data_IF_482216203248
#
_entry.id   IF_482216203248
#
_cell.length_a   1.000
_cell.length_b   1.000
_cell.length_c   1.000
_cell.angle_alpha   90.00
_cell.angle_beta   90.00
_cell.angle_gamma   90.00
#
_symmetry.space_group_name_H-M   'P 1'
#
loop_
_entity.id
_entity.type
_entity.pdbx_description
1 polymer ?
#
# COMPACT_ATOMS: atom_id res chain seq x y z
N UNK A 1 -9.97 22.62 27.22
CA UNK A 1 -8.57 22.63 26.98
C UNK A 1 -8.69 22.54 25.40
N UNK A 2 -8.47 23.49 24.51
CA UNK A 2 -8.61 23.52 22.96
C UNK A 2 -7.94 21.96 22.46
N UNK A 3 -6.95 21.75 22.56
CA UNK A 3 -6.45 20.76 22.03
C UNK A 3 -6.94 19.13 22.21
N UNK A 4 -7.68 18.93 24.05
CA UNK A 4 -8.75 17.84 24.02
C UNK A 4 -10.13 17.94 22.98
N UNK A 5 -10.22 19.17 23.48
CA UNK A 5 -11.79 19.06 22.34
C UNK A 5 -11.34 18.51 21.16
N UNK A 6 -10.24 19.25 19.92
CA UNK A 6 -9.71 18.80 18.83
C UNK A 6 -9.94 17.53 18.99
N UNK A 7 -8.52 16.55 19.39
CA UNK A 7 -8.86 15.17 19.51
C UNK A 7 -9.92 14.21 19.46
N UNK A 8 -10.98 14.76 21.01
CA UNK A 8 -12.36 14.34 20.58
C UNK A 8 -13.16 14.36 19.48
N UNK A 9 -13.02 15.50 18.78
CA UNK A 9 -14.03 15.68 17.48
C UNK A 9 -13.36 15.10 16.11
N UNK A 10 -12.06 14.85 16.25
CA UNK A 10 -11.42 13.88 15.30
C UNK A 10 -11.73 12.39 15.27
N UNK A 11 -11.72 11.93 16.63
CA UNK A 11 -12.03 10.39 17.01
C UNK A 11 -13.46 10.39 16.37
N UNK A 12 -14.16 11.45 16.94
CA UNK A 12 -15.88 11.16 16.60
C UNK A 12 -16.44 11.24 15.47
N UNK A 13 -15.57 11.80 14.33
CA UNK A 13 -16.07 11.81 13.07
C UNK A 13 -15.48 10.42 12.13
N UNK A 14 -14.31 10.28 12.59
CA UNK A 14 -14.19 8.84 12.20
C UNK A 14 -15.20 7.97 12.53
N UNK A 15 -16.18 7.77 13.71
CA UNK A 15 -17.00 6.94 14.09
C UNK A 15 -18.62 7.51 13.40
N UNK A 16 -18.84 8.50 12.55
CA UNK A 16 -19.70 8.58 11.26
C UNK A 16 -19.70 7.42 10.05
N UNK A 17 -18.64 6.94 10.09
CA UNK A 17 -18.47 6.04 8.89
C UNK A 17 -19.19 4.92 9.54
N UNK A 18 -19.85 4.35 8.18
CA UNK A 18 -20.38 2.98 8.65
C UNK A 18 -19.79 2.22 8.66
N UNK A 19 -19.79 0.71 9.05
CA UNK A 19 -19.17 -0.48 8.77
C UNK A 19 -18.33 -0.54 7.65
N UNK A 20 -19.24 -0.60 6.24
CA UNK A 20 -18.96 -0.52 5.33
C UNK A 20 -18.34 0.61 4.79
N UNK A 21 -18.24 1.74 4.75
CA UNK A 21 -17.26 3.31 4.66
C UNK A 21 -16.08 2.47 5.08
N UNK A 22 -16.33 2.16 6.24
CA UNK A 22 -15.19 2.12 6.94
C UNK A 22 -14.05 1.35 5.96
N UNK A 23 -14.69 -0.51 5.88
CA UNK A 23 -14.29 -1.24 5.08
C UNK A 23 -13.71 -0.76 3.86
N UNK A 24 -14.19 0.07 3.27
CA UNK A 24 -13.87 1.05 1.97
C UNK A 24 -12.57 1.30 1.63
N UNK A 25 -13.03 2.92 2.87
CA UNK A 25 -11.85 3.56 3.09
C UNK A 25 -10.27 2.64 3.31
N UNK A 26 -10.83 1.76 4.64
CA UNK A 26 -9.49 0.98 4.31
C UNK A 26 -8.65 0.14 3.31
N UNK A 27 -9.70 -0.31 2.42
CA UNK A 27 -8.91 -0.65 1.35
C UNK A 27 -8.43 -0.01 0.37
N UNK A 28 -8.27 1.35 -0.05
CA UNK A 28 -7.28 2.71 -0.51
C UNK A 28 -6.44 2.19 0.64
N UNK A 29 -6.80 2.99 2.39
CA UNK A 29 -5.85 3.06 3.01
C UNK A 29 -4.39 1.88 2.71
N UNK A 30 -5.15 0.65 3.07
CA UNK A 30 -4.22 -0.64 2.92
C UNK A 30 -3.28 -0.45 1.39
N UNK A 31 -4.17 0.01 0.22
CA UNK A 31 -3.25 -0.19 -0.58
C UNK A 31 -2.20 1.36 -0.71
N UNK A 32 -2.32 2.05 -0.11
CA UNK A 32 -1.13 3.22 -0.34
C UNK A 32 0.27 2.44 0.46
N UNK A 33 -0.58 2.46 1.54
CA UNK A 33 0.82 1.60 2.76
C UNK A 33 1.33 0.23 2.06
N UNK A 34 0.68 -0.39 1.45
CA UNK A 34 0.76 -1.66 0.61
C UNK A 34 2.16 -1.39 -0.38
N UNK A 35 1.68 -0.15 -1.17
CA UNK A 35 2.65 0.59 -2.17
C UNK A 35 3.94 1.34 -1.64
N UNK A 36 4.01 2.01 -0.47
CA UNK A 36 4.79 2.76 0.16
C UNK A 36 6.20 1.74 0.74
N UNK A 37 5.56 0.32 0.96
CA UNK A 37 6.24 -0.53 2.09
C UNK A 37 6.93 -1.07 0.01
N UNK A 38 6.51 -1.44 -0.61
CA UNK A 38 7.33 -1.69 -2.14
C UNK A 38 7.77 -0.67 -2.61
N UNK A 39 7.63 0.61 -2.61
CA UNK A 39 8.35 1.38 -3.23
C UNK A 39 9.84 1.58 -2.15
N UNK A 40 10.26 1.18 -0.97
CA UNK A 40 10.74 1.86 0.06
C UNK A 40 12.20 1.06 -0.06
N UNK A 41 12.38 -0.05 -0.72
CA UNK A 41 13.46 0.01 -1.08
C UNK A 41 14.34 0.37 -2.57
N UNK A 42 13.58 1.13 -3.13
CA UNK A 42 14.02 1.62 -4.08
C UNK A 42 14.57 2.81 -3.91
N UNK A 43 13.68 3.91 -2.58
CA UNK A 43 13.60 4.77 -2.49
C UNK A 43 14.67 5.82 -2.33
N UNK A 44 15.77 4.80 -1.86
CA UNK A 44 17.32 5.55 -1.65
C UNK A 44 17.23 6.66 -0.86
N UNK A 45 17.64 7.88 -1.09
CA UNK A 45 17.58 8.72 -0.07
C UNK A 45 16.45 9.95 0.18
N UNK A 46 15.00 9.42 -1.04
CA UNK A 46 13.60 10.14 -0.80
C UNK A 46 12.76 9.26 0.06
N UNK A 47 13.51 7.94 0.81
CA UNK A 47 12.71 7.58 1.87
C UNK A 47 11.70 8.39 2.91
N UNK A 48 12.38 9.32 3.48
CA UNK A 48 12.00 10.02 4.33
C UNK A 48 10.74 10.86 3.59
N UNK A 49 10.95 11.53 2.93
CA UNK A 49 9.77 12.35 1.37
C UNK A 49 8.52 11.43 1.31
N UNK A 50 9.14 9.86 0.79
CA UNK A 50 8.31 9.11 0.26
C UNK A 50 7.07 8.78 1.81
N UNK A 51 7.21 8.43 2.50
CA UNK A 51 6.85 8.25 4.04
C UNK A 51 5.97 9.69 4.60
N UNK A 52 6.01 10.55 4.53
CA UNK A 52 5.29 11.98 4.82
C UNK A 52 4.60 11.76 3.49
N UNK A 53 5.07 12.00 2.55
CA UNK A 53 4.01 11.94 1.09
C UNK A 53 2.95 11.19 1.70
N UNK A 54 3.04 9.81 1.71
CA UNK A 54 2.28 8.94 1.66
C UNK A 54 1.53 9.03 3.33
N UNK A 55 2.09 9.59 4.31
CA UNK A 55 1.00 9.45 5.34
C UNK A 55 0.30 10.51 5.24
N UNK A 56 0.98 11.58 4.78
CA UNK A 56 0.12 12.73 4.02
C UNK A 56 -1.19 12.54 2.97
N UNK A 57 -0.77 11.73 1.91
CA UNK A 57 -1.95 11.32 1.29
C UNK A 57 -3.13 10.59 1.94
N UNK A 58 -2.81 9.48 3.33
CA UNK A 58 -3.49 8.91 4.28
C UNK A 58 -4.67 10.11 4.83
N UNK A 59 -4.14 10.77 5.52
CA UNK A 59 -4.35 12.68 6.09
C UNK A 59 -5.66 12.81 5.39
N UNK A 60 -4.68 13.32 4.00
CA UNK A 60 -6.03 14.12 2.86
C UNK A 60 -7.15 13.22 2.39
N UNK A 61 -7.05 12.25 2.18
CA UNK A 61 -7.79 11.14 1.71
C UNK A 61 -8.70 10.56 2.56
N UNK A 62 -8.90 11.50 4.05
CA UNK A 62 -9.65 10.75 4.99
C UNK A 62 -10.03 9.26 5.39
N UNK A 63 -8.87 8.28 5.09
CA UNK A 63 -8.99 7.30 4.63
C UNK A 63 -8.98 6.29 5.97
N UNK A 64 -9.65 5.78 6.64
CA UNK A 64 -9.80 4.84 7.77
C UNK A 64 -8.69 3.69 8.06
N UNK A 65 -7.14 3.85 8.30
CA UNK A 65 -5.96 3.38 9.02
C UNK A 65 -6.31 2.54 9.81
N UNK A 66 -6.08 1.34 10.23
CA UNK A 66 -6.20 0.19 11.23
C UNK A 66 -5.28 0.80 12.68
N UNK A 67 -4.04 1.31 12.22
CA UNK A 67 -3.15 2.16 13.06
C UNK A 67 -3.25 3.30 13.80
N UNK A 68 -3.06 4.11 12.69
CA UNK A 68 -3.39 5.51 12.81
C UNK A 68 -4.79 6.16 13.50
N UNK A 69 -6.22 5.69 12.76
CA UNK A 69 -7.23 5.31 13.75
C UNK A 69 -7.40 4.54 14.79
N UNK A 70 -6.53 3.50 15.10
CA UNK A 70 -6.62 2.90 16.87
C UNK A 70 -6.55 3.74 17.81
N UNK A 71 -5.44 4.93 17.09
CA UNK A 71 -5.12 5.70 18.49
C UNK A 71 -5.85 6.66 18.53
N UNK A 72 -7.07 7.33 17.34
CA UNK A 72 -7.85 8.12 17.53
C UNK A 72 -8.80 7.63 18.45
N UNK A 73 -9.73 6.41 18.37
CA UNK A 73 -10.19 5.95 18.71
C UNK A 73 -9.96 5.61 20.32
N UNK A 74 -8.86 4.57 20.54
CA UNK A 74 -8.31 4.22 21.90
C UNK A 74 -7.85 5.54 23.10
N UNK A 75 -7.87 6.44 22.00
CA UNK A 75 -7.88 8.15 22.89
C UNK A 75 -9.45 8.48 23.63
N UNK A 76 -10.40 8.26 22.92
CA UNK A 76 -11.88 8.23 22.66
C UNK A 76 -12.37 7.11 24.30
N UNK A 77 -11.65 6.00 24.20
CA UNK A 77 -12.20 4.86 24.99
C UNK A 77 -11.43 4.95 25.80
N UNK A 78 -10.40 6.10 25.98
CA UNK A 78 -9.42 6.00 27.60
C UNK A 78 -10.02 7.21 28.24
N UNK A 79 -10.37 8.46 27.31
CA UNK A 79 -11.54 9.52 28.01
C UNK A 79 -12.58 9.05 28.48
N UNK A 80 -13.33 8.12 28.09
CA UNK A 80 -14.15 7.37 28.74
C UNK A 80 -15.62 8.00 27.55
N UNK A 81 -15.31 8.42 26.31
CA UNK A 81 -15.94 8.89 25.71
C UNK A 81 -17.26 8.00 24.84
N UNK A 82 -15.86 6.64 24.36
CA UNK A 82 -16.71 5.37 23.88
C UNK A 82 -16.15 4.21 24.80
N UNK A 83 -17.26 3.28 24.17
CA UNK A 83 -16.81 2.30 24.82
C UNK A 83 -15.95 1.25 24.76
N UNK A 84 -15.50 0.31 24.85
CA UNK A 84 -14.51 -1.00 24.10
C UNK A 84 -15.05 -1.49 23.45
N UNK A 85 -16.43 -1.92 22.75
CA UNK A 85 -17.36 -2.60 21.94
C UNK A 85 -17.20 -1.67 20.73
N UNK A 86 -17.35 -0.60 20.83
CA UNK A 86 -17.07 0.38 19.79
C UNK A 86 -16.19 0.23 19.43
N UNK A 87 -14.97 0.37 19.53
CA UNK A 87 -13.77 -0.14 19.31
C UNK A 87 -13.21 -1.78 18.32
N UNK A 88 -13.82 -2.38 18.93
CA UNK A 88 -13.76 -3.80 18.42
C UNK A 88 -15.03 -3.47 17.02
N UNK A 89 -16.29 -3.15 17.29
CA UNK A 89 -17.27 -3.18 16.28
C UNK A 89 -17.67 -2.10 16.88
N UNK A 90 -18.67 -0.75 15.59
CA UNK A 90 -17.80 -1.04 14.05
C UNK A 90 -16.37 -0.81 13.74
N UNK A 91 -15.43 -0.18 14.44
CA UNK A 91 -13.97 0.10 14.05
C UNK A 91 -13.20 -0.66 13.66
N UNK A 92 -12.76 -1.37 14.81
CA UNK A 92 -11.24 -2.49 14.35
C UNK A 92 -11.57 -3.61 13.52
N UNK A 93 -12.56 -4.35 13.57
CA UNK A 93 -12.89 -5.37 12.79
C UNK A 93 -13.29 -4.66 11.37
N UNK A 94 -13.85 -4.10 10.94
CA UNK A 94 -14.18 -3.53 9.33
C UNK A 94 -12.98 -3.10 8.95
N UNK A 95 -11.98 -2.12 9.53
CA UNK A 95 -11.40 -1.37 9.46
C UNK A 95 -9.52 -2.63 8.92
N UNK A 96 -9.79 -3.52 10.04
CA UNK A 96 -8.49 -3.94 9.86
C UNK A 96 -8.75 -5.49 8.39
N UNK A 97 -9.94 -5.55 8.44
CA UNK A 97 -9.98 -6.60 7.47
C UNK A 97 -10.05 -5.67 5.57
N UNK A 98 -10.41 -4.56 5.66
CA UNK A 98 -10.52 -3.72 4.42
C UNK A 98 -8.86 -3.39 4.33
N UNK A 99 -7.94 -3.49 5.41
CA UNK A 99 -6.57 -2.83 5.19
C UNK A 99 -5.95 -4.10 4.95
N UNK A 100 -6.04 -5.33 5.35
CA UNK A 100 -5.54 -6.88 4.61
C UNK A 100 -6.26 -6.60 3.40
N UNK A 101 -7.60 -6.62 3.14
CA UNK A 101 -8.28 -7.38 1.54
C UNK A 101 -7.23 -6.07 0.64
N UNK A 102 -7.22 -4.95 0.64
CA UNK A 102 -6.63 -3.70 -0.22
C UNK A 102 -4.69 -4.16 -0.11
N UNK A 103 -3.91 -4.11 0.96
CA UNK A 103 -2.81 -4.29 0.94
C UNK A 103 -2.05 -5.68 0.16
N UNK A 104 -3.22 -6.81 0.73
CA UNK A 104 -2.99 -8.14 0.06
C UNK A 104 -3.25 -7.97 -1.75
N UNK A 105 -4.20 -7.26 -1.82
CA UNK A 105 -4.84 -7.34 -3.41
C UNK A 105 -3.63 -6.80 -4.17
N UNK A 106 -3.05 -5.61 -3.83
CA UNK A 106 -1.73 -4.80 -4.69
C UNK A 106 -0.87 -5.22 -4.70
N UNK A 107 -0.52 -5.72 -3.79
CA UNK A 107 1.01 -6.51 -3.53
C UNK A 107 0.87 -7.74 -4.64
N UNK A 108 -0.47 -8.67 -4.48
CA UNK A 108 -0.24 -9.81 -5.70
C UNK A 108 -0.58 -9.01 -7.16
N UNK A 109 -0.95 -8.21 -7.48
CA UNK A 109 -1.17 -7.63 -8.65
C UNK A 109 0.54 -7.15 -9.40
N UNK A 110 1.11 -6.09 -8.13
CA UNK A 110 2.49 -5.78 -8.56
C UNK A 110 3.55 -7.02 -8.31
N UNK A 111 3.48 -7.85 -7.56
CA UNK A 111 4.41 -9.23 -7.62
C UNK A 111 4.12 -10.14 -9.22
N UNK A 112 2.56 -10.28 -9.21
CA UNK A 112 2.09 -10.84 -10.80
C UNK A 112 3.09 -9.93 -12.04
N UNK A 113 3.07 -8.51 -12.02
CA UNK A 113 3.44 -7.67 -12.80
C UNK A 113 4.73 -7.60 -12.87
N UNK A 114 5.42 -7.66 -11.64
CA UNK A 114 7.21 -7.61 -12.02
C UNK A 114 7.61 -8.92 -12.13
N UNK A 115 7.15 -10.21 -11.59
CA UNK A 115 7.14 -11.47 -12.59
C UNK A 115 6.93 -11.48 -14.02
N UNK A 116 6.41 -11.35 -14.64
CA UNK A 116 5.71 -10.69 -15.83
C UNK A 116 6.22 -10.37 -16.75
N UNK A 117 7.02 -8.96 -16.15
CA UNK A 117 8.14 -7.89 -16.78
C UNK A 117 9.26 -8.80 -16.73
N UNK A 118 9.80 -9.44 -15.95
CA UNK A 118 11.32 -9.80 -15.71
C UNK A 118 11.06 -11.24 -16.52
N UNK A 119 10.38 -12.01 -16.82
CA UNK A 119 10.22 -12.77 -18.03
C UNK A 119 10.51 -12.58 -19.48
N UNK A 120 9.34 -11.38 -19.61
CA UNK A 120 9.39 -11.07 -20.77
C UNK A 120 10.63 -10.39 -21.38
N UNK A 121 10.72 -9.73 -20.51
CA UNK A 121 12.61 -8.91 -20.70
C UNK A 121 13.72 -9.78 -20.96
N UNK A 122 13.75 -11.11 -20.18
CA UNK A 122 14.81 -12.47 -20.57
C UNK A 122 14.46 -12.96 -21.54
N UNK A 123 13.08 -13.67 -22.42
CA UNK A 123 12.69 -13.90 -23.42
C UNK A 123 13.38 -13.36 -24.27
N UNK A 124 13.21 -11.99 -24.31
CA UNK A 124 13.63 -11.11 -25.47
C UNK A 124 15.28 -10.66 -25.73
N UNK A 125 15.92 -10.66 -24.34
CA UNK A 125 17.00 -10.62 -24.50
C UNK A 125 17.75 -12.32 -24.55
N UNK A 126 17.45 -13.41 -24.80
CA UNK A 126 17.78 -14.84 -25.18
C UNK A 126 17.55 -14.78 -26.24
N UNK A 127 16.66 -14.46 -26.71
CA UNK A 127 16.08 -14.57 -28.48
C UNK A 127 17.36 -13.61 -29.27
N UNK A 128 17.66 -12.22 -28.45
CA UNK A 128 18.96 -11.18 -29.71
C UNK A 128 19.80 -12.09 -28.96
N UNK A 129 20.48 -12.89 -28.49
CA UNK A 129 22.09 -13.91 -27.98
C UNK A 129 21.57 -14.63 -28.81
N UNK A 130 19.91 -15.08 -29.00
CA UNK A 130 20.51 -16.21 -30.45
C UNK A 130 20.23 -15.85 -31.84
N UNK A 131 20.04 -14.63 -32.15
CA UNK A 131 19.88 -14.36 -33.17
C UNK A 131 21.30 -13.43 -33.58
N UNK A 132 22.25 -12.96 -32.53
CA UNK A 132 23.22 -12.73 -33.18
C UNK A 132 24.23 -13.69 -33.02
N UNK A 133 24.13 -14.77 -32.25
CA UNK A 133 24.76 -15.71 -32.69
C UNK A 133 24.56 -16.52 -33.39
N UNK A 134 23.37 -16.63 -34.61
CA UNK A 134 22.90 -17.40 -35.33
C UNK A 134 23.84 -16.72 -37.05
N UNK A 135 23.93 -15.07 -36.46
CA UNK A 135 24.67 -14.33 -37.62
C UNK A 135 25.77 -14.22 -37.73
N UNK A 136 26.55 -14.58 -36.45
CA UNK A 136 28.18 -14.33 -35.93
C UNK A 136 27.85 -16.13 -37.00
N UNK A 137 27.79 -16.98 -36.38
CA UNK A 137 27.99 -18.19 -37.21
C UNK A 137 28.08 -18.20 -39.28
N UNK A 138 26.94 -17.77 -39.47
CA UNK A 138 26.48 -17.29 -41.05
C UNK A 138 27.53 -16.60 -41.27
N UNK A 139 28.20 -15.54 -41.34
CA UNK A 139 29.30 -14.77 -41.24
C UNK A 139 30.74 -15.42 -41.45
N UNK A 140 30.76 -16.25 -40.33
CA UNK A 140 32.30 -17.18 -40.22
C UNK A 140 32.21 -17.60 -41.88
N UNK A 141 30.69 -18.62 -41.62
CA UNK A 141 30.89 -19.92 -43.03
C UNK A 141 30.69 -18.63 -44.26
N UNK A 142 30.76 -17.86 -44.67
CA UNK A 142 30.62 -16.90 -45.90
C UNK A 142 32.16 -15.89 -45.64
N UNK A 143 32.73 -16.30 -44.83
CA UNK A 143 34.26 -15.40 -45.10
C UNK A 143 35.12 -16.91 -44.44
N UNK A 144 35.31 -18.20 -44.84
CA UNK A 144 36.22 -19.03 -44.22
C UNK A 144 37.77 -18.08 -44.76
N UNK A 145 38.47 -18.47 -43.48
CA UNK A 145 40.01 -18.23 -44.20
C UNK A 145 40.62 -18.95 -45.29
#
# INVERSE_FOLDING_TARGET
EETRDAFVKIGMDVMKNTPSEMFANAIISGWLIATMVWMFPAAGAAKIVVIILMTWLIALGDTTHIVVGSVEILYLVFNGTLHWSDFIWPFALPTLAGNICGGTFIFALMSHAQIRNDMSNKRKAEARQKAERAENIKKNYKNPA
#
